data_IF_858028586621
#
_entry.id   IF_858028586621
#
_cell.length_a   1.000
_cell.length_b   1.000
_cell.length_c   1.000
_cell.angle_alpha   90.00
_cell.angle_beta   90.00
_cell.angle_gamma   90.00
#
_symmetry.space_group_name_H-M   'P 1'
#
loop_
_entity.id
_entity.type
_entity.pdbx_description
1 polymer ?
#
# COMPACT_ATOMS: atom_id res chain seq x y z
N UNK A 1 1.12 8.36 -4.87
CA UNK A 1 2.00 7.93 -3.91
C UNK A 1 2.93 8.80 -3.42
N UNK A 2 3.97 9.21 -2.48
CA UNK A 2 4.66 10.59 -2.69
C UNK A 2 5.49 10.64 -3.40
N UNK A 3 6.21 9.84 -4.21
CA UNK A 3 7.33 9.56 -4.77
C UNK A 3 7.36 8.77 -6.03
N UNK A 4 6.90 9.87 -7.09
CA UNK A 4 6.88 9.46 -8.46
C UNK A 4 8.02 10.56 -9.09
N UNK A 5 9.37 9.54 -9.51
CA UNK A 5 10.38 10.27 -10.49
C UNK A 5 10.02 9.96 -11.59
N UNK A 6 9.76 10.76 -12.76
CA UNK A 6 9.43 10.54 -13.92
C UNK A 6 8.40 9.51 -14.16
N UNK A 7 7.50 9.42 -13.53
CA UNK A 7 6.58 8.28 -13.56
C UNK A 7 6.96 6.67 -13.21
N UNK A 8 7.77 6.33 -12.71
CA UNK A 8 8.00 5.21 -12.41
C UNK A 8 7.43 5.64 -11.03
N UNK A 9 7.72 4.45 -10.05
CA UNK A 9 7.56 4.01 -8.43
C UNK A 9 8.81 4.31 -7.93
N UNK A 10 8.92 5.53 -7.52
CA UNK A 10 10.27 5.52 -6.58
C UNK A 10 10.38 4.34 -5.05
N UNK A 11 10.96 3.13 -5.16
CA UNK A 11 10.55 2.32 -4.42
C UNK A 11 12.09 2.64 -3.58
N UNK A 12 11.82 2.75 -2.15
CA UNK A 12 13.32 2.65 -1.36
C UNK A 12 13.88 1.27 -0.85
N UNK A 13 15.09 1.49 -1.49
CA UNK A 13 15.70 -0.05 -1.17
C UNK A 13 16.51 0.45 0.07
N UNK A 14 16.35 -0.33 1.25
CA UNK A 14 16.67 -0.49 2.34
C UNK A 14 18.50 -0.17 1.97
N UNK A 15 19.08 0.52 2.95
CA UNK A 15 20.49 -0.21 3.48
C UNK A 15 20.64 -0.93 4.47
N UNK A 16 21.90 -1.70 4.27
CA UNK A 16 22.34 -3.16 4.79
C UNK A 16 21.65 -3.12 6.49
N UNK A 17 20.64 -3.48 6.72
CA UNK A 17 19.94 -2.51 8.10
C UNK A 17 18.40 -2.58 8.24
N UNK A 18 17.89 -3.53 7.62
CA UNK A 18 16.41 -3.30 7.44
C UNK A 18 15.70 -2.65 8.44
N UNK A 19 15.84 -0.77 8.42
CA UNK A 19 15.13 -0.61 10.08
C UNK A 19 15.05 1.10 9.86
N UNK A 20 15.54 1.49 8.93
CA UNK A 20 16.24 3.30 9.07
C UNK A 20 15.14 3.56 9.20
N UNK A 21 14.97 5.40 9.45
CA UNK A 21 14.13 6.63 9.81
C UNK A 21 13.08 6.36 8.60
N UNK A 22 13.57 6.22 6.96
CA UNK A 22 12.37 6.22 6.38
C UNK A 22 11.95 4.99 5.93
N UNK A 23 12.22 4.11 6.21
CA UNK A 23 11.83 2.98 6.39
C UNK A 23 10.32 2.73 7.07
N UNK A 24 10.51 3.71 7.88
CA UNK A 24 9.30 3.64 9.44
C UNK A 24 8.78 4.62 9.21
N UNK A 25 8.95 5.98 8.51
CA UNK A 25 7.87 6.25 7.78
C UNK A 25 7.11 5.90 6.62
N UNK A 26 7.57 5.43 5.81
CA UNK A 26 6.92 4.38 4.57
C UNK A 26 6.22 3.73 5.35
N UNK A 27 6.33 3.30 6.34
CA UNK A 27 5.61 1.78 6.96
C UNK A 27 4.29 2.58 7.63
N UNK A 28 4.54 3.73 8.62
CA UNK A 28 3.40 4.72 9.07
C UNK A 28 2.53 5.45 7.81
N UNK A 29 3.36 5.52 7.06
CA UNK A 29 2.28 6.52 5.70
C UNK A 29 1.12 5.25 4.96
N UNK A 30 1.66 3.84 5.04
CA UNK A 30 0.70 2.44 4.48
C UNK A 30 0.19 2.13 5.34
N UNK A 31 0.34 2.16 6.80
CA UNK A 31 -0.39 1.69 7.76
C UNK A 31 -1.96 3.23 7.82
N UNK A 32 -1.16 3.92 7.43
CA UNK A 32 -2.65 5.38 7.63
C UNK A 32 -3.18 5.50 6.47
N UNK A 33 -2.81 4.24 4.87
CA UNK A 33 -3.51 4.42 3.85
C UNK A 33 -4.64 3.17 3.63
N UNK A 34 -3.98 1.95 4.46
CA UNK A 34 -4.86 0.76 5.16
C UNK A 34 -6.10 1.29 5.80
N UNK A 35 -5.41 2.24 6.92
CA UNK A 35 -6.72 2.38 7.76
C UNK A 35 -7.81 3.21 7.16
N UNK A 36 -7.65 4.17 5.77
CA UNK A 36 -8.70 5.21 5.47
C UNK A 36 -9.47 4.30 4.35
N UNK A 37 -8.80 3.05 3.88
CA UNK A 37 -9.15 2.26 3.10
C UNK A 37 -10.45 0.91 3.59
N UNK A 38 -10.23 0.82 5.05
CA UNK A 38 -11.00 0.13 5.94
C UNK A 38 -12.07 0.85 6.00
N UNK A 39 -11.62 2.02 6.59
CA UNK A 39 -12.78 3.34 6.97
C UNK A 39 -14.33 3.41 5.92
N UNK A 40 -13.43 3.20 4.55
CA UNK A 40 -14.11 3.30 3.31
C UNK A 40 -15.04 2.35 2.95
N UNK A 41 -14.13 1.22 3.19
CA UNK A 41 -14.74 0.08 2.92
C UNK A 41 -15.86 -0.40 4.05
N UNK A 42 -15.97 -0.23 5.00
CA UNK A 42 -17.04 0.27 6.43
C UNK A 42 -18.32 0.76 5.63
N UNK A 43 -17.97 2.01 5.67
CA UNK A 43 -19.02 3.51 5.13
C UNK A 43 -19.84 3.14 3.64
N UNK A 44 -19.37 1.91 2.66
CA UNK A 44 -19.42 1.53 1.39
C UNK A 44 -20.15 0.30 1.59
N UNK A 45 -19.92 -1.14 2.62
CA UNK A 45 -20.65 -1.70 2.81
C UNK A 45 -22.77 -0.91 3.15
N UNK A 46 -22.21 -0.54 4.28
CA UNK A 46 -23.38 0.47 4.69
C UNK A 46 -24.98 0.58 3.86
N UNK A 47 -23.69 1.52 2.69
CA UNK A 47 -24.26 1.97 1.45
C UNK A 47 -24.95 1.14 0.57
N UNK A 48 -24.48 0.11 0.70
CA UNK A 48 -24.74 -0.50 -0.70
C UNK A 48 -25.37 -1.71 -0.18
N UNK A 49 -25.94 -1.91 1.53
CA UNK A 49 -26.77 -2.84 1.77
C UNK A 49 -28.20 -1.87 1.93
N UNK A 50 -28.53 -0.75 1.80
CA UNK A 50 -29.83 0.05 1.32
C UNK A 50 -29.76 -0.04 -0.28
N UNK A 51 -30.95 -0.70 -0.57
CA UNK A 51 -31.56 -1.06 -2.06
C UNK A 51 -31.57 0.40 -2.46
N UNK A 52 -32.28 1.07 -1.45
CA UNK A 52 -32.81 2.94 -1.94
C UNK A 52 -32.03 3.72 -2.02
N UNK A 53 -30.41 3.08 -1.70
CA UNK A 53 -29.08 4.58 -1.59
C UNK A 53 -29.00 5.33 -3.25
N UNK A 54 -28.88 6.46 -3.34
CA UNK A 54 -29.38 7.17 -4.68
C UNK A 54 -27.93 6.79 -5.11
N UNK A 55 -27.84 6.53 -6.82
CA UNK A 55 -26.86 6.41 -7.37
C UNK A 55 -25.49 7.48 -7.28
N UNK A 56 -25.93 8.41 -6.90
CA UNK A 56 -24.82 9.46 -6.70
C UNK A 56 -24.09 9.35 -5.62
N UNK A 57 -24.29 8.61 -4.91
CA UNK A 57 -23.95 8.30 -3.80
C UNK A 57 -23.12 7.08 -3.70
N UNK A 58 -23.78 5.76 -4.25
CA UNK A 58 -23.20 4.71 -4.73
C UNK A 58 -21.75 4.50 -5.90
N UNK A 59 -22.17 5.40 -6.61
CA UNK A 59 -21.28 6.00 -7.47
C UNK A 59 -20.06 6.94 -6.77
N UNK A 60 -20.26 7.61 -5.70
CA UNK A 60 -19.42 8.22 -4.89
C UNK A 60 -18.49 6.63 -4.29
N UNK A 61 -19.10 6.44 -3.91
CA UNK A 61 -18.33 4.93 -2.92
C UNK A 61 -17.46 4.20 -3.51
N UNK A 62 -17.94 3.82 -4.72
CA UNK A 62 -17.52 2.93 -5.94
C UNK A 62 -15.85 3.88 -6.48
N UNK A 63 -15.83 4.93 -6.34
CA UNK A 63 -14.55 5.94 -6.72
C UNK A 63 -13.76 5.66 -5.48
N UNK A 64 -14.33 6.49 -4.58
CA UNK A 64 -12.94 6.17 -3.39
C UNK A 64 -13.13 4.97 -3.24
N UNK A 65 -13.35 3.47 -3.22
CA UNK A 65 -13.08 2.32 -2.94
C UNK A 65 -12.20 1.86 -4.23
N UNK A 66 -12.25 2.41 -5.92
CA UNK A 66 -11.40 2.57 -6.34
C UNK A 66 -9.80 3.03 -5.86
N UNK A 67 -10.00 4.23 -5.68
CA UNK A 67 -8.73 5.12 -5.17
C UNK A 67 -8.04 3.96 -3.94
N UNK A 68 -8.84 3.31 -2.82
CA UNK A 68 -8.17 2.62 -1.74
C UNK A 68 -7.57 1.73 -2.05
N UNK A 69 -8.35 0.73 -2.61
CA UNK A 69 -7.69 -0.41 -3.75
C UNK A 69 -6.36 -0.10 -4.34
N UNK A 70 -6.32 0.89 -5.16
CA UNK A 70 -5.07 1.29 -5.72
C UNK A 70 -3.89 1.40 -5.08
N UNK A 71 -4.53 2.31 -3.64
CA UNK A 71 -3.42 2.59 -2.82
C UNK A 71 -3.10 1.24 -2.00
N UNK A 72 -3.88 0.03 -1.64
CA UNK A 72 -3.78 -1.22 -1.20
C UNK A 72 -2.71 -2.06 -2.25
N UNK A 73 -2.89 -2.28 -3.36
CA UNK A 73 -1.86 -2.45 -4.47
C UNK A 73 -0.64 -2.17 -4.34
N UNK A 74 -0.67 -0.70 -4.35
CA UNK A 74 1.16 -0.13 -4.04
C UNK A 74 1.45 -0.48 -2.81
N UNK A 75 0.73 -0.58 -1.68
CA UNK A 75 1.49 -1.44 -0.05
C UNK A 75 1.92 -2.45 -0.09
N UNK A 76 1.41 -3.44 -0.98
CA UNK A 76 1.22 -4.94 -1.13
C UNK A 76 2.84 -4.65 -2.03
N UNK A 77 3.12 -4.50 -3.25
CA UNK A 77 4.24 -4.48 -3.83
C UNK A 77 5.31 -3.88 -3.46
N UNK A 78 5.36 -2.63 -2.48
CA UNK A 78 6.03 -2.06 -1.65
C UNK A 78 6.55 -3.03 -0.48
N UNK A 79 5.72 -4.05 0.34
CA UNK A 79 6.01 -4.69 1.06
C UNK A 79 6.44 -5.64 0.25
N UNK A 80 6.20 -6.44 -0.84
CA UNK A 80 7.15 -7.97 -1.54
C UNK A 80 8.34 -7.35 -2.03
N UNK A 81 8.99 -6.14 -2.74
CA UNK A 81 10.20 -6.05 -3.20
C UNK A 81 11.13 -6.17 -1.76
N UNK A 82 10.42 -5.45 -0.26
CA UNK A 82 11.20 -5.69 0.49
C UNK A 82 11.64 -7.30 0.84
N UNK A 83 10.83 -7.95 0.82
CA UNK A 83 10.49 -9.44 1.20
C UNK A 83 12.15 -9.81 0.12
N UNK A 84 11.71 -9.68 -0.94
CA UNK A 84 12.64 -10.16 -2.22
C UNK A 84 13.61 -9.74 -2.38
N UNK A 85 14.37 -8.06 -1.25
CA UNK A 85 15.81 -7.87 -1.44
C UNK A 85 16.36 -8.47 0.21
N UNK A 86 15.51 -9.01 0.82
CA UNK A 86 15.72 -9.35 2.15
C UNK A 86 16.12 -11.42 1.88
N UNK A 87 16.22 -11.71 0.92
CA UNK A 87 16.46 -13.01 0.47
C UNK A 87 17.85 -13.22 -0.52
N UNK A 88 18.01 -12.24 -1.06
CA UNK A 88 19.22 -11.76 -2.04
C UNK A 88 20.45 -11.78 -1.08
N UNK A 89 20.23 -11.63 0.35
CA UNK A 89 21.55 -11.18 1.06
C UNK A 89 22.26 -12.76 2.28
N UNK A 90 21.74 -13.67 1.71
CA UNK A 90 21.89 -15.13 2.30
C UNK A 90 23.34 -15.61 1.66
N UNK A 91 24.72 -14.84 2.98
CA UNK A 91 25.83 -15.56 2.60
C UNK A 91 25.77 -16.77 1.74
N UNK A 92 26.87 -16.72 0.54
CA UNK A 92 27.14 -17.72 0.15
C UNK A 92 28.59 -18.33 0.94
N UNK A 93 28.53 -19.08 2.08
CA UNK A 93 29.35 -20.01 1.91
C UNK A 93 29.65 -21.21 0.97
N UNK A 94 30.83 -20.78 0.40
CA UNK A 94 31.39 -21.77 -0.46
C UNK A 94 32.78 -21.47 -0.81
N UNK A 95 33.47 -22.27 0.22
CA UNK A 95 34.69 -22.75 0.14
C UNK A 95 35.86 -22.61 -0.76
N UNK A 96 36.90 -22.20 -0.95
CA UNK A 96 37.89 -22.88 -0.89
C UNK A 96 39.09 -22.31 -0.56
#
# INVERSE_FOLDING_TARGET
MPWTHEGKPCLLSADEGGGGYLSQLADGLEAVQLAMGNDVLAHARKLLDDPTSPNAEVRYAAIRLAECLSDALRVAESRGMRLDDSDSDSPSEASA
#
